data_IF_570385999756
#
_entry.id   IF_570385999756
#
_cell.length_a   1.000
_cell.length_b   1.000
_cell.length_c   1.000
_cell.angle_alpha   90.00
_cell.angle_beta   90.00
_cell.angle_gamma   90.00
#
_symmetry.space_group_name_H-M   'P 1'
#
loop_
_entity.id
_entity.type
_entity.pdbx_description
1 polymer ?
#
# COMPACT_ATOMS: atom_id res chain seq x y z
N UNK A 1 3.52 -7.18 -35.59
CA UNK A 1 3.03 -6.12 -34.43
C UNK A 1 3.18 -6.41 -32.89
N UNK A 2 4.25 -5.47 -32.36
CA UNK A 2 4.33 -6.25 -30.93
C UNK A 2 3.50 -4.95 -30.15
N UNK A 3 2.81 -5.99 -29.85
CA UNK A 3 1.60 -5.16 -28.57
C UNK A 3 2.77 -4.69 -27.26
N UNK A 4 3.33 -3.63 -27.15
CA UNK A 4 3.81 -3.04 -26.01
C UNK A 4 3.18 -3.49 -24.76
N UNK A 5 4.03 -4.22 -24.05
CA UNK A 5 3.41 -5.25 -22.94
C UNK A 5 3.48 -3.59 -21.76
N UNK A 6 2.37 -2.62 -21.98
CA UNK A 6 1.96 -2.04 -20.57
C UNK A 6 2.84 -2.77 -18.96
N UNK A 7 3.87 -2.35 -18.66
CA UNK A 7 4.31 -2.65 -17.76
C UNK A 7 3.43 -1.77 -16.47
N UNK A 8 2.55 -2.38 -16.32
CA UNK A 8 1.98 -1.67 -14.52
C UNK A 8 3.08 -1.55 -13.81
N UNK A 9 3.16 -0.65 -13.13
CA UNK A 9 3.97 0.00 -12.11
C UNK A 9 3.13 0.01 -10.58
N UNK A 10 3.57 0.09 -9.67
CA UNK A 10 3.02 0.96 -8.45
C UNK A 10 4.00 1.33 -7.59
N UNK A 11 3.90 2.39 -6.49
CA UNK A 11 4.87 3.45 -6.01
C UNK A 11 4.34 3.35 -4.59
N UNK A 12 5.17 4.45 -3.54
CA UNK A 12 4.63 4.40 -2.62
C UNK A 12 3.64 5.67 -3.14
N UNK A 13 2.63 6.65 -2.37
CA UNK A 13 1.99 7.54 -2.19
C UNK A 13 2.70 9.11 -1.76
N UNK A 14 2.92 9.87 -2.81
CA UNK A 14 3.68 11.14 -2.49
C UNK A 14 3.78 11.81 -1.09
N UNK A 15 2.62 11.26 -0.41
CA UNK A 15 2.38 11.77 1.12
C UNK A 15 3.23 11.54 2.08
N UNK A 16 3.86 10.06 2.08
CA UNK A 16 4.74 8.68 2.32
C UNK A 16 6.17 9.16 2.11
N UNK A 17 6.88 10.17 3.03
CA UNK A 17 8.06 10.88 3.01
C UNK A 17 9.29 9.34 3.46
N UNK A 18 8.34 8.51 3.98
CA UNK A 18 9.22 7.67 4.36
C UNK A 18 9.66 6.31 3.84
N UNK A 19 11.12 5.37 4.04
CA UNK A 19 11.01 4.39 3.25
C UNK A 19 10.51 3.28 4.26
N UNK A 20 9.50 2.56 3.77
CA UNK A 20 8.24 1.85 3.81
C UNK A 20 8.28 0.51 3.46
N UNK A 21 8.33 -0.43 4.63
CA UNK A 21 8.40 -2.44 4.76
C UNK A 21 6.90 -2.29 4.32
N UNK A 22 6.07 -3.60 3.05
CA UNK A 22 5.17 -4.02 3.01
C UNK A 22 5.29 -5.04 2.71
N UNK A 23 4.48 -5.50 3.73
CA UNK A 23 4.35 -7.63 3.40
C UNK A 23 3.54 -7.77 2.06
N UNK A 24 4.00 -8.73 1.39
CA UNK A 24 3.77 -9.55 -0.02
C UNK A 24 3.62 -10.87 0.10
N UNK A 25 2.84 -11.08 -0.45
CA UNK A 25 2.65 -12.88 -1.26
C UNK A 25 2.57 -12.81 -2.35
N UNK A 26 3.98 -13.78 -2.95
CA UNK A 26 3.68 -14.68 -3.93
C UNK A 26 3.75 -15.96 -4.13
N UNK A 27 3.61 -16.75 -5.49
CA UNK A 27 3.95 -17.67 -5.67
C UNK A 27 5.57 -17.66 -6.42
N UNK A 28 6.28 -18.96 -6.16
CA UNK A 28 7.42 -19.11 -6.51
C UNK A 28 7.64 -20.86 -6.56
N UNK A 29 7.48 -21.30 -8.21
CA UNK A 29 7.80 -22.97 -7.73
C UNK A 29 6.44 -23.40 -7.55
N UNK A 30 5.46 -22.53 -7.64
CA UNK A 30 3.96 -23.51 -7.25
C UNK A 30 3.74 -23.26 -5.70
N UNK A 31 4.86 -23.05 -4.89
CA UNK A 31 4.79 -22.64 -3.61
C UNK A 31 4.21 -21.17 -2.75
N UNK A 32 3.21 -21.10 -2.39
CA UNK A 32 2.68 -19.66 -1.65
C UNK A 32 4.22 -18.98 -1.05
N UNK A 33 4.52 -18.09 -1.10
CA UNK A 33 5.76 -17.66 -0.03
C UNK A 33 5.11 -16.28 0.62
N UNK A 34 5.27 -15.61 1.82
CA UNK A 34 5.39 -14.22 2.50
C UNK A 34 6.48 -13.99 2.76
N UNK A 35 6.42 -12.69 2.17
CA UNK A 35 7.85 -12.16 2.62
C UNK A 35 7.47 -10.84 2.41
N UNK A 36 8.52 -9.96 3.04
CA UNK A 36 8.52 -8.10 2.48
C UNK A 36 9.46 -7.90 1.73
N UNK A 37 8.72 -6.43 1.11
CA UNK A 37 9.48 -5.49 0.19
C UNK A 37 9.78 -4.03 0.79
N UNK A 38 10.45 -3.62 0.37
CA UNK A 38 10.87 -2.65 1.00
C UNK A 38 11.21 -1.24 -0.16
N UNK A 39 10.24 -0.21 -0.01
CA UNK A 39 10.03 0.44 -0.77
C UNK A 39 10.46 2.47 -0.52
N UNK A 40 11.21 2.50 -1.39
CA UNK A 40 11.45 4.46 -1.41
C UNK A 40 10.48 5.03 -1.96
N UNK A 41 10.21 6.31 -0.94
CA UNK A 41 9.36 7.27 -1.46
C UNK A 41 9.57 7.85 -2.81
N UNK A 42 9.16 7.75 -3.46
CA UNK A 42 9.17 8.63 -4.72
C UNK A 42 9.76 8.04 -6.41
N UNK A 43 9.84 6.31 -5.60
CA UNK A 43 10.95 5.08 -6.47
C UNK A 43 9.54 4.52 -6.85
N UNK A 44 9.42 3.80 -8.24
CA UNK A 44 8.13 3.52 -9.01
C UNK A 44 8.60 1.88 -9.39
N UNK A 45 8.07 0.82 -8.93
CA UNK A 45 8.89 -0.34 -9.27
C UNK A 45 7.73 -1.07 -10.20
N UNK A 46 8.58 -2.51 -10.84
CA UNK A 46 7.56 -3.44 -11.94
C UNK A 46 6.67 -3.60 -10.96
N UNK A 47 5.66 -3.67 -11.49
CA UNK A 47 4.04 -4.92 -10.64
C UNK A 47 4.19 -5.91 -11.58
N UNK A 48 4.63 -7.22 -10.79
CA UNK A 48 4.71 -8.44 -11.86
C UNK A 48 3.99 -9.00 -11.83
N UNK A 49 3.55 -10.18 -12.92
CA UNK A 49 2.23 -10.55 -13.36
C UNK A 49 1.84 -11.35 -12.44
N UNK A 50 2.80 -12.39 -11.17
CA UNK A 50 1.93 -12.75 -10.14
C UNK A 50 0.78 -12.00 -9.38
N UNK A 51 -0.36 -13.01 -9.15
CA UNK A 51 -1.88 -12.38 -8.85
C UNK A 51 -2.12 -12.41 -6.97
N UNK A 52 -0.92 -13.48 -6.61
CA UNK A 52 -1.11 -12.64 -5.37
C UNK A 52 -0.10 -11.86 -5.03
N UNK A 53 0.61 -11.36 -5.51
CA UNK A 53 1.56 -10.49 -5.17
C UNK A 53 0.50 -8.67 -5.66
N UNK A 54 0.15 -9.04 -6.64
CA UNK A 54 -1.13 -7.86 -6.98
C UNK A 54 -1.85 -7.53 -6.01
N UNK A 55 -2.73 -8.60 -5.71
CA UNK A 55 -3.74 -8.70 -4.36
C UNK A 55 -3.24 -8.35 -3.30
N UNK A 56 -2.00 -8.70 -3.13
CA UNK A 56 -1.20 -7.99 -1.32
C UNK A 56 -0.80 -6.78 -1.89
N UNK A 57 -0.50 -6.11 -3.13
CA UNK A 57 -0.17 -5.15 -3.42
C UNK A 57 -1.44 -3.86 -3.00
N UNK A 58 -2.66 -4.13 -3.49
CA UNK A 58 -3.55 -4.02 -4.27
C UNK A 58 -4.47 -3.97 -2.77
N UNK A 59 -4.22 -4.70 -2.03
CA UNK A 59 -4.89 -5.10 -0.60
C UNK A 59 -4.45 -4.51 0.50
N UNK A 60 -2.63 -4.03 0.37
CA UNK A 60 -1.97 -3.58 1.93
C UNK A 60 -2.60 -2.65 2.71
N UNK A 61 -2.99 -2.31 3.89
CA UNK A 61 -3.69 -1.40 4.24
C UNK A 61 -2.59 -1.05 5.71
N UNK A 62 -2.52 -0.11 5.89
CA UNK A 62 -1.48 0.45 6.95
C UNK A 62 -2.42 1.03 8.03
N UNK A 63 -2.53 0.83 9.32
CA UNK A 63 -2.79 1.62 10.40
C UNK A 63 -2.06 2.17 11.11
N UNK A 64 -2.26 3.93 10.92
CA UNK A 64 -1.38 4.63 11.82
C UNK A 64 -2.49 5.17 12.89
N UNK A 65 -2.07 5.76 14.06
CA UNK A 65 -2.90 6.49 15.00
C UNK A 65 -3.39 7.87 14.31
N UNK A 66 -4.74 8.36 14.57
CA UNK A 66 -5.08 9.50 14.33
C UNK A 66 -4.41 10.68 14.48
N UNK A 67 -4.09 11.32 13.38
CA UNK A 67 -3.66 12.86 13.53
C UNK A 67 -4.48 13.58 12.55
N UNK A 68 -4.87 14.54 12.89
CA UNK A 68 -5.79 15.92 11.64
C UNK A 68 -4.35 15.96 11.39
N UNK A 69 -2.94 16.30 11.14
CA UNK A 69 -1.91 16.55 9.99
C UNK A 69 -2.18 15.04 8.76
N UNK A 70 -2.44 14.10 9.47
CA UNK A 70 -1.95 12.29 8.58
C UNK A 70 -3.53 12.55 7.93
N UNK A 71 -4.45 13.09 8.60
CA UNK A 71 -6.10 13.04 7.51
C UNK A 71 -6.33 13.93 6.80
N UNK A 72 -5.84 15.33 6.45
CA UNK A 72 -5.47 16.22 5.84
C UNK A 72 -4.30 16.11 4.45
N UNK A 73 -2.83 14.98 4.76
CA UNK A 73 -2.63 14.62 3.97
C UNK A 73 -3.23 13.69 3.47
N UNK A 74 -3.91 13.07 3.70
CA UNK A 74 -4.35 11.90 2.77
C UNK A 74 -5.92 12.50 1.82
N UNK A 75 -6.19 13.67 2.46
CA UNK A 75 -7.34 13.87 1.74
C UNK A 75 -6.61 14.62 0.44
N UNK A 76 -5.50 15.82 1.10
CA UNK A 76 -4.83 16.76 -0.18
C UNK A 76 -4.40 15.94 -1.28
N UNK A 77 -3.83 14.57 -1.15
CA UNK A 77 -3.42 13.57 -1.84
C UNK A 77 -4.12 12.80 -2.52
N UNK A 78 -5.82 12.51 -2.16
CA UNK A 78 -6.86 12.04 -2.90
C UNK A 78 -6.78 10.33 -2.53
N UNK A 79 -5.87 10.28 -1.29
CA UNK A 79 -5.87 8.97 -0.42
C UNK A 79 -6.87 8.48 -0.26
N UNK A 80 -7.61 7.13 -0.35
CA UNK A 80 -8.86 6.64 0.11
C UNK A 80 -8.35 5.88 1.70
N UNK A 81 -9.10 6.74 2.77
CA UNK A 81 -8.87 6.26 3.82
C UNK A 81 -10.42 5.60 4.79
N UNK A 82 -9.79 5.08 5.97
CA UNK A 82 -10.80 4.79 6.67
C UNK A 82 -10.54 5.27 8.12
N UNK A 83 -11.47 5.56 9.04
CA UNK A 83 -11.32 6.03 10.09
C UNK A 83 -11.76 5.00 11.45
N UNK A 84 -10.53 4.36 11.74
CA UNK A 84 -11.41 2.88 12.68
C UNK A 84 -11.19 3.36 14.22
N UNK A 85 -12.04 3.03 14.75
CA UNK A 85 -12.31 3.53 16.25
C UNK A 85 -11.62 1.92 17.01
N UNK A 86 -10.73 2.14 17.96
CA UNK A 86 -10.19 1.08 18.68
C UNK A 86 -10.95 0.34 19.57
N UNK A 87 -11.60 -0.85 19.35
CA UNK A 87 -12.11 -1.27 19.78
C UNK A 87 -12.01 -1.86 21.29
N UNK A 88 -10.55 -2.22 21.47
CA UNK A 88 -10.16 -2.49 22.86
C UNK A 88 -9.80 -1.49 24.47
N UNK A 89 -10.09 -0.01 23.44
CA UNK A 89 -10.16 1.08 24.20
C UNK A 89 -11.02 1.83 24.21
N UNK A 90 -12.52 0.48 24.11
CA UNK A 90 -13.78 1.65 24.01
C UNK A 90 -13.92 2.97 23.29
N UNK A 91 -12.76 2.99 21.97
CA UNK A 91 -13.13 3.81 21.11
C UNK A 91 -12.30 5.12 21.26
N UNK A 92 -11.71 5.54 22.50
CA UNK A 92 -10.82 6.68 22.90
C UNK A 92 -9.74 6.89 21.79
N UNK A 93 -9.21 5.75 21.29
CA UNK A 93 -8.18 5.92 20.45
C UNK A 93 -8.79 5.64 18.49
N UNK A 94 -8.14 6.24 17.76
CA UNK A 94 -8.59 6.39 16.53
C UNK A 94 -7.65 6.17 16.15
N UNK A 95 -8.02 5.64 14.60
CA UNK A 95 -6.82 5.05 13.62
C UNK A 95 -7.14 5.24 12.41
N UNK A 96 -6.35 5.51 11.35
CA UNK A 96 -6.68 5.88 10.10
C UNK A 96 -5.96 4.69 9.52
N UNK A 97 -6.78 3.79 8.24
CA UNK A 97 -6.59 2.62 7.72
C UNK A 97 -6.46 3.47 6.40
N UNK A 98 -5.53 2.94 5.70
CA UNK A 98 -5.42 3.10 4.33
C UNK A 98 -4.29 2.83 3.65
N UNK A 99 -4.29 2.56 2.06
CA UNK A 99 -2.93 2.04 1.37
C UNK A 99 -2.21 2.52 1.22
N UNK A 100 -1.21 2.47 1.26
CA UNK A 100 0.43 3.40 0.92
C UNK A 100 0.60 3.16 -0.27
N UNK A 101 0.23 2.62 -0.78
CA UNK A 101 0.84 2.26 -2.23
C UNK A 101 -0.33 2.60 -3.53
N UNK A 102 0.25 2.82 -4.18
CA UNK A 102 -0.60 3.27 -5.56
C UNK A 102 -0.17 2.31 -6.54
N UNK A 103 -1.16 2.05 -7.55
CA UNK A 103 -1.14 1.35 -8.83
C UNK A 103 -1.42 2.02 -10.23
N UNK A 104 -0.18 2.06 -11.19
CA UNK A 104 -0.20 2.65 -12.44
C UNK A 104 -0.54 1.70 -13.68
N UNK A 105 -1.53 1.95 -14.25
CA UNK A 105 -1.94 0.73 -15.21
C UNK A 105 -1.48 1.31 -16.36
#
# INVERSE_FOLDING_TARGET
MAQAKKIATFKLHDAIKERTQVDVVYREKGITKYSYIVLDPGVEYELPEDELFQKSIRGCVFKKLYSKAMEDSLKANNIPYKVELCKQCGGRVKKLAYNPLEVIE
#
